data_IF_809742738582
#
_entry.id   IF_809742738582
#
_cell.length_a   1.000
_cell.length_b   1.000
_cell.length_c   1.000
_cell.angle_alpha   90.00
_cell.angle_beta   90.00
_cell.angle_gamma   90.00
#
_symmetry.space_group_name_H-M   'P 1'
#
loop_
_entity.id
_entity.type
_entity.pdbx_description
1 polymer ?
#
# COMPACT_ATOMS: atom_id res chain seq x y z
N UNK A 1 -33.39 -3.93 43.04
CA UNK A 1 -32.46 -3.44 42.11
C UNK A 1 -32.36 -2.78 41.15
N UNK A 2 -31.84 -1.32 42.07
CA UNK A 2 -32.02 -0.56 40.49
C UNK A 2 -30.73 -0.59 39.87
N UNK A 3 -30.71 -0.21 38.62
CA UNK A 3 -29.74 -0.62 37.46
C UNK A 3 -28.83 0.50 37.75
N UNK A 4 -27.56 0.08 37.77
CA UNK A 4 -26.14 1.66 37.94
C UNK A 4 -26.10 2.04 36.59
N UNK A 5 -27.11 1.50 35.51
CA UNK A 5 -26.76 2.68 34.27
C UNK A 5 -27.19 4.33 34.47
N UNK A 6 -28.34 3.88 35.26
CA UNK A 6 -28.93 5.61 35.47
C UNK A 6 -27.85 6.58 35.98
N UNK A 7 -26.60 5.92 36.84
CA UNK A 7 -26.17 7.20 38.10
C UNK A 7 -24.96 7.94 36.81
N UNK A 8 -24.74 7.67 35.37
CA UNK A 8 -23.87 8.42 34.63
C UNK A 8 -24.44 9.33 33.70
N UNK A 9 -25.76 9.53 33.71
CA UNK A 9 -26.34 10.51 32.46
C UNK A 9 -26.05 12.00 33.85
N UNK A 10 -24.77 12.71 33.61
CA UNK A 10 -24.84 14.37 33.79
C UNK A 10 -25.90 15.18 33.29
N UNK A 11 -26.80 15.49 33.68
CA UNK A 11 -27.61 16.24 33.09
C UNK A 11 -26.60 17.93 32.44
N UNK A 12 -27.27 18.48 31.40
CA UNK A 12 -26.87 19.52 31.56
C UNK A 12 -26.73 20.81 32.95
N UNK A 13 -27.32 20.88 33.59
CA UNK A 13 -27.03 21.67 34.99
C UNK A 13 -25.39 21.49 35.08
N UNK A 14 -25.01 20.58 34.92
CA UNK A 14 -23.67 20.26 35.69
C UNK A 14 -22.25 20.73 35.06
N UNK A 15 -22.44 21.95 33.93
CA UNK A 15 -21.28 22.20 32.73
C UNK A 15 -20.96 23.30 33.65
N UNK A 16 -19.74 23.28 34.66
CA UNK A 16 -19.11 24.39 35.28
C UNK A 16 -19.30 25.61 33.88
N UNK A 17 -19.95 26.70 34.04
CA UNK A 17 -19.82 28.01 33.41
C UNK A 17 -18.31 28.67 33.95
N UNK A 18 -17.83 29.28 32.93
CA UNK A 18 -16.25 29.46 33.01
C UNK A 18 -16.39 30.61 33.94
N UNK A 19 -17.09 30.93 34.52
CA UNK A 19 -16.85 31.61 35.57
C UNK A 19 -16.88 31.24 37.40
N UNK A 20 -16.85 29.57 36.91
CA UNK A 20 -16.62 28.84 38.48
C UNK A 20 -15.35 28.29 38.67
N UNK A 21 -14.63 28.43 37.29
CA UNK A 21 -13.31 27.94 37.23
C UNK A 21 -12.20 29.03 37.44
N UNK A 22 -12.85 30.63 37.91
CA UNK A 22 -11.80 31.30 37.42
C UNK A 22 -11.54 31.70 39.20
N UNK A 23 -12.62 30.99 39.92
CA UNK A 23 -12.32 31.72 41.63
C UNK A 23 -11.38 30.93 42.20
N UNK A 24 -10.75 29.18 41.69
CA UNK A 24 -10.34 28.78 41.92
C UNK A 24 -8.56 28.22 42.01
N UNK A 25 -8.81 28.81 40.36
CA UNK A 25 -7.19 28.51 39.79
C UNK A 25 -6.34 30.08 39.94
N UNK A 26 -5.59 30.36 40.48
CA UNK A 26 -4.74 31.33 40.24
C UNK A 26 -4.00 31.40 39.24
N UNK A 27 -5.03 32.18 38.11
CA UNK A 27 -4.42 32.15 36.79
C UNK A 27 -2.79 33.26 36.78
N UNK A 28 -1.46 32.12 36.56
CA UNK A 28 -0.55 32.83 36.58
C UNK A 28 -0.22 33.56 35.16
N UNK A 29 -0.68 34.67 35.64
CA UNK A 29 -0.52 35.80 34.17
C UNK A 29 0.73 36.16 33.96
N UNK A 30 1.77 35.40 33.69
CA UNK A 30 3.13 35.69 33.27
C UNK A 30 3.09 37.35 32.75
N UNK A 31 2.71 38.08 32.81
CA UNK A 31 3.05 39.90 32.43
C UNK A 31 4.26 39.98 31.58
N UNK A 32 3.78 40.14 30.89
CA UNK A 32 4.78 40.15 29.33
C UNK A 32 5.56 41.79 29.17
N UNK A 33 6.73 42.30 29.81
CA UNK A 33 6.88 43.57 29.63
C UNK A 33 8.44 43.42 30.63
N UNK A 34 9.27 42.42 30.37
CA UNK A 34 10.66 42.71 29.94
C UNK A 34 11.43 40.54 29.58
N UNK A 35 11.29 41.17 28.35
CA UNK A 35 12.11 39.75 28.12
C UNK A 35 13.92 40.30 28.90
N UNK A 36 14.26 39.25 29.56
CA UNK A 36 15.65 39.66 29.64
C UNK A 36 16.93 39.29 28.28
N UNK A 37 17.66 39.66 27.80
CA UNK A 37 18.57 39.44 26.97
C UNK A 37 18.55 37.70 26.35
N UNK A 38 18.71 36.95 27.99
CA UNK A 38 19.23 35.29 27.82
C UNK A 38 18.32 35.16 27.55
N UNK A 39 16.60 35.16 28.18
CA UNK A 39 15.52 34.42 27.75
C UNK A 39 15.39 34.46 26.27
N UNK A 40 15.51 35.55 25.75
CA UNK A 40 15.45 36.01 23.85
C UNK A 40 16.68 35.53 23.34
N UNK A 41 17.58 35.31 23.76
CA UNK A 41 18.66 34.26 23.31
C UNK A 41 18.71 32.88 23.60
N UNK A 42 18.07 32.54 24.55
CA UNK A 42 17.63 31.24 24.52
C UNK A 42 16.30 30.38 23.76
N UNK A 43 15.13 31.59 23.50
CA UNK A 43 14.27 31.55 22.59
C UNK A 43 14.84 31.11 21.29
N UNK A 44 15.85 31.50 20.42
CA UNK A 44 16.41 32.06 19.33
C UNK A 44 17.39 30.29 19.56
N UNK A 45 17.81 29.87 20.72
CA UNK A 45 18.47 28.81 20.33
C UNK A 45 17.69 28.21 20.04
N UNK A 46 16.64 27.93 21.41
CA UNK A 46 15.66 26.77 20.40
C UNK A 46 15.06 26.48 19.15
N UNK A 47 14.63 27.49 18.90
CA UNK A 47 14.37 27.92 16.92
C UNK A 47 14.97 27.48 16.57
N UNK A 48 16.87 27.36 16.64
CA UNK A 48 17.90 26.72 15.79
C UNK A 48 17.83 25.73 15.99
N UNK A 49 17.71 25.03 17.15
CA UNK A 49 17.69 23.50 17.45
C UNK A 49 16.26 22.53 16.86
N UNK A 50 15.42 23.40 16.58
CA UNK A 50 13.98 23.39 16.02
C UNK A 50 13.82 22.87 14.44
N UNK A 51 14.56 23.81 13.97
CA UNK A 51 14.93 24.05 12.63
C UNK A 51 15.69 22.64 12.20
N UNK A 52 16.97 22.68 12.98
CA UNK A 52 18.17 21.49 13.29
C UNK A 52 17.25 20.50 12.63
N UNK A 53 16.38 19.98 14.08
CA UNK A 53 15.52 18.56 13.69
C UNK A 53 14.88 18.19 12.83
N UNK A 54 14.11 19.72 12.18
CA UNK A 54 13.19 19.32 11.00
C UNK A 54 13.98 19.50 9.55
N UNK A 55 14.89 19.59 9.60
CA UNK A 55 16.01 19.59 8.21
C UNK A 55 16.56 17.94 8.61
N UNK A 56 16.56 17.39 9.33
CA UNK A 56 17.40 16.22 9.83
C UNK A 56 16.05 15.22 9.31
N UNK A 57 15.04 15.65 10.11
CA UNK A 57 14.20 14.62 9.94
C UNK A 57 13.42 14.71 8.46
N UNK A 58 13.28 15.39 7.14
CA UNK A 58 13.45 16.20 5.89
C UNK A 58 14.68 15.29 5.04
N UNK A 59 15.89 15.37 5.36
CA UNK A 59 16.79 14.77 5.09
C UNK A 59 16.64 13.20 4.82
N UNK A 60 16.00 12.73 6.06
CA UNK A 60 15.81 11.29 6.35
C UNK A 60 14.67 10.65 4.99
N UNK A 61 13.44 11.40 5.13
CA UNK A 61 12.68 11.32 4.29
C UNK A 61 12.78 11.57 2.86
N UNK A 62 14.24 12.23 2.20
CA UNK A 62 14.15 12.44 0.84
C UNK A 62 15.10 11.03 0.59
N UNK A 63 16.06 10.42 1.64
CA UNK A 63 16.80 9.31 1.71
C UNK A 63 15.98 7.93 1.48
N UNK A 64 14.84 8.03 2.23
CA UNK A 64 13.79 7.15 2.22
C UNK A 64 12.93 6.72 0.77
N UNK A 65 12.96 7.94 0.20
CA UNK A 65 11.91 8.19 -0.76
C UNK A 65 12.85 7.87 -1.83
N UNK A 66 14.41 8.35 -2.06
CA UNK A 66 15.31 7.95 -3.18
C UNK A 66 15.57 6.26 -2.84
N UNK A 67 15.47 5.52 -1.77
CA UNK A 67 15.90 3.64 -1.57
C UNK A 67 14.83 3.24 -2.13
N UNK A 68 13.19 4.26 -2.07
CA UNK A 68 11.67 3.52 -2.79
C UNK A 68 11.76 3.64 -4.46
N UNK A 69 12.47 4.35 -4.87
CA UNK A 69 12.45 4.85 -5.93
C UNK A 69 13.28 3.94 -7.06
N UNK A 70 14.40 3.49 -6.23
CA UNK A 70 15.66 2.14 -6.48
C UNK A 70 14.83 0.82 -6.14
N UNK A 71 14.40 0.96 -5.95
CA UNK A 71 13.74 -0.42 -5.12
C UNK A 71 12.28 -0.26 -6.70
N UNK A 72 11.81 0.74 -6.65
CA UNK A 72 11.19 0.06 -7.82
C UNK A 72 11.66 -0.08 -8.96
N UNK A 73 12.70 1.28 -9.48
CA UNK A 73 13.61 0.97 -11.09
C UNK A 73 13.88 -0.64 -10.89
N UNK A 74 14.71 -1.43 -9.96
CA UNK A 74 14.93 -2.57 -9.68
C UNK A 74 13.65 -3.86 -10.28
N UNK A 75 12.44 -3.93 -9.60
CA UNK A 75 10.91 -4.08 -10.23
C UNK A 75 10.95 -4.02 -11.70
N UNK A 76 10.44 -3.01 -12.12
CA UNK A 76 10.75 -2.74 -13.48
C UNK A 76 11.52 -3.20 -14.17
N UNK A 77 12.78 -3.45 -14.04
CA UNK A 77 14.00 -3.99 -14.65
C UNK A 77 13.40 -5.65 -14.59
N UNK A 78 13.38 -5.98 -13.31
CA UNK A 78 12.85 -7.39 -12.94
C UNK A 78 11.97 -7.77 -14.15
N UNK A 79 11.02 -7.14 -14.41
CA UNK A 79 9.38 -7.27 -15.36
C UNK A 79 9.73 -7.50 -16.43
N UNK A 80 10.89 -6.31 -16.95
CA UNK A 80 11.13 -6.13 -18.48
C UNK A 80 12.03 -7.49 -18.42
N UNK A 81 13.22 -8.00 -17.90
CA UNK A 81 13.48 -9.56 -17.99
C UNK A 81 12.93 -10.16 -18.09
N UNK A 82 11.44 -10.63 -17.55
CA UNK A 82 10.42 -11.57 -17.45
C UNK A 82 9.98 -12.01 -18.79
N UNK A 83 9.05 -10.60 -19.10
CA UNK A 83 8.42 -10.30 -20.57
C UNK A 83 9.44 -10.34 -21.68
N UNK A 84 10.25 -10.09 -21.32
CA UNK A 84 11.45 -11.03 -22.95
C UNK A 84 11.94 -12.19 -22.87
N UNK A 85 11.74 -12.85 -21.92
CA UNK A 85 11.87 -14.68 -21.71
C UNK A 85 10.84 -14.88 -22.61
N UNK A 86 9.36 -14.30 -21.75
CA UNK A 86 7.96 -14.68 -22.49
C UNK A 86 8.03 -14.50 -23.90
N UNK A 87 8.55 -13.17 -24.39
CA UNK A 87 8.39 -12.99 -25.61
C UNK A 87 9.30 -13.82 -26.55
N UNK A 88 10.66 -14.16 -26.38
CA UNK A 88 11.60 -15.15 -27.03
C UNK A 88 10.53 -16.50 -26.59
N UNK A 89 10.41 -16.84 -25.89
CA UNK A 89 9.89 -18.63 -25.72
C UNK A 89 8.11 -18.48 -26.82
N UNK A 90 7.62 -17.85 -26.69
CA UNK A 90 6.37 -17.35 -27.26
C UNK A 90 6.92 -17.32 -28.74
N UNK A 91 8.37 -16.64 -29.32
CA UNK A 91 8.51 -16.25 -30.68
C UNK A 91 8.90 -18.33 -31.18
N UNK A 92 10.09 -18.84 -30.32
CA UNK A 92 10.04 -20.32 -30.26
C UNK A 92 9.27 -20.87 -30.48
N UNK A 93 8.05 -21.31 -29.82
CA UNK A 93 6.74 -21.71 -30.00
C UNK A 93 6.01 -21.15 -31.31
N UNK A 94 5.92 -20.43 -32.22
CA UNK A 94 5.32 -19.47 -33.18
C UNK A 94 6.09 -20.45 -34.62
N UNK A 95 7.62 -20.42 -34.33
CA UNK A 95 8.64 -21.07 -35.50
C UNK A 95 8.43 -22.46 -35.15
N UNK A 96 8.18 -23.17 -34.79
CA UNK A 96 7.98 -24.39 -33.66
C UNK A 96 6.82 -24.46 -34.87
N UNK A 97 5.20 -24.02 -34.54
CA UNK A 97 4.16 -24.17 -35.20
C UNK A 97 4.42 -24.03 -36.56
N UNK A 98 4.87 -22.94 -36.94
CA UNK A 98 5.03 -22.92 -38.74
C UNK A 98 5.46 -24.33 -38.87
N UNK A 99 6.87 -24.49 -38.42
CA UNK A 99 7.47 -25.63 -39.11
C UNK A 99 6.93 -26.58 -38.95
N UNK A 100 5.59 -27.07 -37.70
CA UNK A 100 4.79 -28.08 -37.65
C UNK A 100 3.84 -28.41 -38.70
N UNK A 101 3.37 -27.03 -39.11
CA UNK A 101 2.11 -26.59 -40.27
C UNK A 101 2.66 -27.10 -41.39
N UNK A 102 3.86 -26.63 -42.10
CA UNK A 102 4.66 -26.66 -42.95
C UNK A 102 4.95 -28.28 -43.19
N UNK A 103 5.50 -28.98 -42.44
CA UNK A 103 5.33 -30.93 -42.63
C UNK A 103 4.78 -31.24 -43.00
N UNK A 104 3.46 -31.05 -41.88
CA UNK A 104 2.09 -31.26 -42.46
C UNK A 104 1.65 -31.12 -43.79
N UNK A 105 1.73 -30.02 -44.34
CA UNK A 105 1.26 -29.27 -45.35
C UNK A 105 1.93 -30.27 -47.01
N UNK A 106 3.03 -30.76 -46.84
CA UNK A 106 4.24 -31.04 -47.06
C UNK A 106 4.24 -32.51 -47.17
N UNK A 107 3.13 -33.29 -46.61
CA UNK A 107 2.65 -34.20 -46.23
C UNK A 107 3.63 -35.54 -45.69
N UNK A 108 4.68 -35.15 -45.02
CA UNK A 108 5.97 -35.94 -43.97
C UNK A 108 5.22 -36.87 -42.94
N UNK A 109 4.34 -36.36 -42.45
CA UNK A 109 3.51 -36.86 -41.30
C UNK A 109 2.12 -37.46 -42.43
N UNK A 110 2.24 -37.91 -43.52
CA UNK A 110 1.01 -39.01 -43.45
C UNK A 110 0.92 -40.57 -42.65
N UNK A 111 0.37 -39.92 -41.41
CA UNK A 111 0.27 -40.91 -40.73
C UNK A 111 -1.55 -41.15 -40.90
N UNK A 112 -1.82 -42.40 -41.50
CA UNK A 112 -3.00 -42.77 -42.14
C UNK A 112 -4.09 -42.69 -40.81
N UNK A 113 -5.02 -41.58 -40.68
CA UNK A 113 -6.28 -41.56 -39.94
C UNK A 113 -7.07 -42.87 -40.03
N UNK A 114 -6.68 -44.31 -39.43
CA UNK A 114 -7.61 -44.86 -38.95
C UNK A 114 -9.07 -44.25 -38.60
N UNK A 115 -9.83 -44.15 -39.24
CA UNK A 115 -11.33 -43.27 -39.04
C UNK A 115 -11.84 -45.19 -38.08
N UNK A 116 -11.73 -44.77 -36.69
CA UNK A 116 -12.56 -45.75 -35.71
C UNK A 116 -14.19 -45.09 -36.28
N UNK A 117 -15.04 -45.43 -36.16
CA UNK A 117 -16.20 -45.59 -36.71
C UNK A 117 -17.12 -44.83 -35.26
N UNK A 118 -17.26 -43.86 -35.02
CA UNK A 118 -17.95 -43.04 -34.02
C UNK A 118 -19.42 -43.80 -33.48
N UNK A 119 -18.88 -44.63 -32.20
CA UNK A 119 -20.02 -45.17 -31.26
C UNK A 119 -20.26 -44.63 -30.57
N UNK A 120 -21.45 -44.13 -30.77
CA UNK A 120 -22.93 -42.89 -30.24
C UNK A 120 -22.88 -43.81 -28.81
N UNK A 121 -22.82 -42.85 -27.79
CA UNK A 121 -23.25 -42.89 -26.41
C UNK A 121 -21.96 -42.90 -25.18
N UNK A 122 -21.14 -41.76 -25.91
CA UNK A 122 -20.40 -40.64 -24.56
C UNK A 122 -21.59 -40.41 -23.22
N UNK A 123 -21.55 -41.14 -22.27
CA UNK A 123 -22.15 -40.19 -21.33
C UNK A 123 -20.90 -39.37 -20.80
N UNK A 124 -21.37 -37.50 -20.21
CA UNK A 124 -20.43 -36.68 -19.36
C UNK A 124 -20.88 -37.07 -18.29
N UNK A 125 -19.84 -37.17 -17.09
CA UNK A 125 -20.32 -37.23 -16.30
C UNK A 125 -20.51 -35.69 -15.91
N UNK A 126 -21.66 -35.14 -15.48
CA UNK A 126 -22.45 -33.99 -14.57
C UNK A 126 -21.34 -33.69 -13.43
N UNK A 127 -20.69 -32.55 -13.84
CA UNK A 127 -20.10 -32.13 -12.73
C UNK A 127 -20.87 -31.33 -11.54
N UNK A 128 -21.15 -32.05 -10.60
CA UNK A 128 -22.33 -31.39 -9.84
C UNK A 128 -21.96 -30.41 -8.94
N UNK A 129 -21.50 -28.77 -9.37
CA UNK A 129 -21.13 -27.71 -8.06
C UNK A 129 -21.68 -27.73 -7.24
N UNK A 130 -20.93 -27.88 -6.06
CA UNK A 130 -21.35 -27.52 -4.65
C UNK A 130 -20.59 -26.07 -4.10
N UNK A 131 -22.35 -25.58 -3.98
CA UNK A 131 -21.83 -24.15 -3.36
C UNK A 131 -21.79 -23.86 -1.95
#
# INVERSE_FOLDING_TARGET
MPSEALRNIKTMRQIKTGHDLARSRRVRTTNSLSRTEEEAAHLLSLADRRTGQILAKEAKRFAAMEASIDKSRGRVLKAREKLAMTINRNRALTELRYELQRERWEGKDSVPLKKEPLTEGGNLPRMELNY
#
